data_IF_972154483523
#
_entry.id   IF_972154483523
#
_cell.length_a   1.000
_cell.length_b   1.000
_cell.length_c   1.000
_cell.angle_alpha   90.00
_cell.angle_beta   90.00
_cell.angle_gamma   90.00
#
_symmetry.space_group_name_H-M   'P 1'
#
loop_
_entity.id
_entity.type
_entity.pdbx_description
1 polymer ?
#
# COMPACT_ATOMS: atom_id res chain seq x y z
N UNK A 1 10.19 7.71 -20.61
CA UNK A 1 10.87 7.60 -19.07
C UNK A 1 10.48 6.14 -18.26
N UNK A 2 11.36 5.44 -17.33
CA UNK A 2 10.31 4.70 -16.97
C UNK A 2 10.27 4.53 -15.39
N UNK A 3 9.02 4.19 -14.61
CA UNK A 3 8.75 4.00 -13.64
C UNK A 3 8.88 3.09 -12.89
N UNK A 4 8.62 2.54 -11.56
CA UNK A 4 8.34 1.30 -10.80
C UNK A 4 7.72 1.94 -9.16
N UNK A 5 6.87 1.00 -9.19
CA UNK A 5 5.68 1.57 -8.36
C UNK A 5 5.62 0.55 -7.26
N UNK A 6 6.50 0.98 -6.04
CA UNK A 6 6.60 -0.23 -5.04
C UNK A 6 5.59 0.06 -3.40
N UNK A 7 4.82 -0.96 -3.20
CA UNK A 7 3.92 -0.63 -2.30
C UNK A 7 4.37 -1.49 -0.91
N UNK A 8 4.28 -1.07 -0.11
CA UNK A 8 5.10 -1.85 1.11
C UNK A 8 4.04 -1.88 2.02
N UNK A 9 3.57 -2.83 2.63
CA UNK A 9 2.92 -2.93 4.29
C UNK A 9 3.80 -3.29 5.42
N UNK A 10 3.41 -2.18 5.73
CA UNK A 10 4.27 -2.22 7.05
C UNK A 10 3.46 -2.08 8.40
N UNK A 11 3.82 -2.80 9.30
CA UNK A 11 3.20 -2.91 10.73
C UNK A 11 3.60 -1.80 11.51
N UNK A 12 1.79 -0.90 12.20
CA UNK A 12 2.54 0.10 13.08
C UNK A 12 1.45 0.02 13.85
N UNK A 13 1.59 0.12 15.04
CA UNK A 13 0.88 0.00 16.15
C UNK A 13 0.00 -0.64 16.27
N UNK A 14 0.03 -2.11 15.82
CA UNK A 14 -0.41 -3.43 16.06
C UNK A 14 -1.71 -3.27 14.25
N UNK A 15 -1.61 -1.92 13.60
CA UNK A 15 -2.04 -2.05 12.21
C UNK A 15 -1.46 -2.32 11.41
N UNK A 16 -1.81 -2.79 10.06
CA UNK A 16 -1.07 -2.48 8.74
C UNK A 16 -1.28 -1.42 8.07
N UNK A 17 -0.04 -0.75 7.72
CA UNK A 17 -0.44 0.07 6.89
C UNK A 17 0.41 0.36 5.38
N UNK A 18 -0.18 0.65 4.53
CA UNK A 18 0.15 1.29 3.07
C UNK A 18 1.53 2.34 3.01
N UNK A 19 2.37 1.89 2.44
CA UNK A 19 3.31 2.84 2.01
C UNK A 19 3.87 2.60 0.33
N UNK A 20 3.92 3.73 -0.38
CA UNK A 20 4.78 3.53 -1.81
C UNK A 20 6.03 4.34 -1.77
N UNK A 21 6.99 3.72 -2.34
CA UNK A 21 8.08 3.98 -2.73
C UNK A 21 8.57 3.88 -3.77
N UNK A 22 8.81 4.62 -4.66
CA UNK A 22 9.46 5.12 -5.87
C UNK A 22 10.56 4.62 -6.61
N UNK A 23 10.46 4.19 -7.92
CA UNK A 23 12.13 3.94 -8.74
C UNK A 23 12.26 4.62 -9.81
N UNK A 24 12.70 5.55 -10.40
CA UNK A 24 12.80 6.23 -11.81
C UNK A 24 13.94 6.12 -12.71
N UNK A 25 14.05 6.21 -14.06
CA UNK A 25 14.61 6.55 -14.62
C UNK A 25 14.82 6.18 -15.93
N UNK A 26 15.97 6.51 -16.97
CA UNK A 26 15.51 6.54 -18.40
C UNK A 26 15.79 5.18 -19.08
N UNK A 27 16.90 4.13 -18.26
CA UNK A 27 17.75 2.99 -18.86
C UNK A 27 17.56 2.01 -17.78
N UNK A 28 18.20 2.89 -16.77
CA UNK A 28 18.00 1.89 -15.07
C UNK A 28 17.18 3.08 -14.29
N UNK A 29 16.24 2.03 -13.38
CA UNK A 29 15.88 2.71 -12.33
C UNK A 29 16.42 3.15 -11.00
N UNK A 30 16.07 4.08 -10.92
CA UNK A 30 16.85 4.64 -9.38
C UNK A 30 15.71 5.31 -8.23
N UNK A 31 15.85 4.26 -6.84
CA UNK A 31 15.16 4.84 -5.60
C UNK A 31 15.12 6.34 -5.71
N UNK A 32 13.85 6.61 -5.78
CA UNK A 32 13.32 8.01 -5.20
C UNK A 32 13.93 8.72 -3.90
N UNK A 33 14.95 9.10 -3.54
CA UNK A 33 15.05 9.09 -1.95
C UNK A 33 14.59 9.87 -1.32
N UNK A 34 13.75 11.35 -1.89
CA UNK A 34 12.68 12.03 -1.46
C UNK A 34 11.50 12.09 -2.41
N UNK A 35 10.45 10.84 -2.27
CA UNK A 35 9.42 11.02 -2.99
C UNK A 35 8.56 12.44 -2.89
N UNK A 36 8.46 13.10 -2.02
CA UNK A 36 8.12 14.59 -1.92
C UNK A 36 8.65 15.73 -2.88
N UNK A 37 10.04 16.12 -2.84
CA UNK A 37 10.64 16.68 -3.84
C UNK A 37 10.71 15.89 -5.36
N UNK A 38 10.31 15.05 -5.31
CA UNK A 38 10.04 14.31 -6.70
C UNK A 38 8.49 14.69 -7.13
N UNK A 39 7.50 14.17 -6.23
CA UNK A 39 6.07 14.90 -7.11
C UNK A 39 6.05 16.46 -6.87
N UNK A 40 6.65 17.16 -6.12
CA UNK A 40 7.13 18.88 -6.61
C UNK A 40 7.36 19.15 -7.90
N UNK A 41 8.53 18.70 -7.97
CA UNK A 41 9.51 18.77 -9.42
C UNK A 41 8.80 18.40 -11.00
N UNK A 42 7.85 17.44 -10.44
CA UNK A 42 6.61 16.72 -11.58
C UNK A 42 5.80 17.85 -11.53
N UNK A 43 4.75 18.63 -10.29
CA UNK A 43 4.16 19.50 -10.69
C UNK A 43 4.20 20.99 -11.13
N UNK A 44 5.87 21.64 -10.91
CA UNK A 44 5.89 22.50 -10.78
C UNK A 44 6.79 22.34 -12.70
N UNK A 45 6.69 21.12 -13.23
CA UNK A 45 8.37 20.98 -14.21
C UNK A 45 9.55 21.55 -13.85
N UNK A 46 10.07 21.25 -13.05
CA UNK A 46 11.60 21.69 -13.04
C UNK A 46 11.95 20.50 -12.49
N UNK A 47 13.45 20.83 -13.15
CA UNK A 47 14.65 20.03 -13.20
C UNK A 47 14.91 19.45 -11.64
N UNK A 48 15.31 18.21 -11.03
CA UNK A 48 15.66 17.84 -10.45
C UNK A 48 16.74 16.66 -10.23
N UNK A 49 18.10 16.96 -9.61
CA UNK A 49 18.95 16.37 -9.71
C UNK A 49 18.69 14.90 -8.50
N UNK A 50 18.69 13.38 -8.60
CA UNK A 50 18.39 12.44 -8.04
C UNK A 50 19.95 11.75 -7.79
N UNK A 51 20.71 11.99 -8.36
CA UNK A 51 22.16 11.20 -8.36
C UNK A 51 23.21 12.13 -9.11
N UNK A 52 24.58 11.64 -8.69
CA UNK A 52 25.52 12.03 -9.95
C UNK A 52 25.74 11.66 -11.13
N UNK A 53 24.94 10.70 -11.28
CA UNK A 53 24.42 9.78 -13.10
C UNK A 53 23.14 9.98 -12.98
N UNK A 54 22.26 10.87 -12.68
CA UNK A 54 20.59 10.82 -13.27
C UNK A 54 20.27 12.22 -12.28
N UNK A 55 19.85 13.06 -13.26
CA UNK A 55 19.02 14.24 -13.41
C UNK A 55 17.67 14.50 -14.42
N UNK A 56 16.61 14.49 -13.71
CA UNK A 56 15.17 14.72 -14.28
C UNK A 56 14.81 15.76 -14.47
N UNK A 57 14.77 16.01 -15.89
CA UNK A 57 14.41 17.25 -17.12
C UNK A 57 13.00 16.55 -17.16
N UNK A 58 12.01 17.54 -17.07
CA UNK A 58 10.85 17.22 -17.32
C UNK A 58 10.49 17.24 -18.92
N UNK A 59 11.34 18.32 -19.92
CA UNK A 59 12.00 18.81 -21.37
C UNK A 59 12.35 17.41 -22.06
N UNK A 60 13.28 16.29 -21.48
CA UNK A 60 13.85 15.35 -21.63
C UNK A 60 13.16 14.30 -21.56
N UNK A 61 12.33 13.99 -21.14
CA UNK A 61 11.78 13.22 -20.57
C UNK A 61 10.42 12.82 -20.82
N UNK A 62 9.28 12.38 -20.93
CA UNK A 62 7.75 12.00 -21.16
C UNK A 62 7.62 10.37 -20.17
N UNK A 63 6.50 10.58 -19.15
CA UNK A 63 5.39 10.11 -19.20
C UNK A 63 4.61 9.43 -19.97
N UNK A 64 4.70 7.65 -19.84
CA UNK A 64 2.97 7.36 -20.44
C UNK A 64 1.61 7.71 -19.75
N UNK A 65 0.53 7.42 -20.39
CA UNK A 65 -0.71 8.50 -19.86
C UNK A 65 -1.64 7.62 -18.41
N UNK A 66 -0.55 6.50 -18.21
CA UNK A 66 -1.10 5.47 -17.67
C UNK A 66 -0.12 5.92 -16.16
N UNK A 67 1.44 6.04 -16.32
CA UNK A 67 2.04 6.65 -15.16
C UNK A 67 1.56 7.71 -14.52
N UNK A 68 1.60 8.72 -15.87
CA UNK A 68 1.46 10.44 -15.16
C UNK A 68 -0.28 10.28 -14.81
N UNK A 69 -1.25 9.41 -14.53
CA UNK A 69 -2.40 9.49 -13.82
C UNK A 69 -2.12 9.34 -12.43
N UNK A 70 -1.33 7.94 -12.24
CA UNK A 70 -0.84 7.49 -10.67
C UNK A 70 -0.25 9.02 -10.09
N UNK A 71 1.41 9.10 -11.06
CA UNK A 71 1.91 10.67 -10.90
C UNK A 71 1.36 11.93 -10.15
N UNK A 72 0.21 12.15 -10.52
CA UNK A 72 -1.24 13.13 -10.31
C UNK A 72 -2.02 12.65 -8.86
N UNK A 73 -2.08 11.64 -8.76
CA UNK A 73 -2.82 11.08 -8.13
C UNK A 73 -1.94 11.07 -6.61
N UNK A 74 -0.53 10.62 -6.96
CA UNK A 74 0.22 10.31 -5.41
C UNK A 74 0.85 12.27 -5.37
N UNK A 75 0.49 12.92 -5.92
CA UNK A 75 1.12 14.51 -6.02
C UNK A 75 -0.19 15.46 -5.01
N UNK A 76 -1.59 14.47 -5.39
CA UNK A 76 -2.41 15.11 -4.61
C UNK A 76 -2.45 14.87 -3.20
N UNK A 77 -2.24 13.42 -3.14
CA UNK A 77 -2.18 12.35 -1.51
C UNK A 77 -1.08 13.74 -0.77
N UNK A 78 0.27 13.37 -1.48
CA UNK A 78 1.07 14.48 -0.81
C UNK A 78 0.83 16.34 -0.75
N UNK A 79 0.07 16.64 -1.21
CA UNK A 79 -0.34 17.74 -0.97
C UNK A 79 -1.72 17.65 -0.09
N UNK A 80 -2.30 16.86 -0.14
CA UNK A 80 -3.31 16.42 1.15
C UNK A 80 -2.57 16.88 2.59
N UNK A 81 -1.71 15.68 2.51
CA UNK A 81 -1.14 15.43 3.57
C UNK A 81 -0.16 16.70 4.46
N UNK A 82 0.48 17.52 3.40
CA UNK A 82 1.06 18.92 3.85
C UNK A 82 -0.04 19.96 4.62
N UNK A 83 -1.28 19.78 4.56
CA UNK A 83 -2.55 20.56 5.07
C UNK A 83 -2.89 20.32 6.49
N UNK A 84 -2.46 18.45 6.91
CA UNK A 84 -2.52 18.30 8.40
C UNK A 84 -1.15 18.06 9.06
N UNK A 85 -0.45 19.02 8.39
CA UNK A 85 0.60 19.20 8.90
C UNK A 85 0.81 20.14 10.46
N UNK A 86 0.26 19.44 10.99
CA UNK A 86 0.27 20.30 12.63
C UNK A 86 1.17 18.97 13.61
N UNK A 87 1.83 19.69 14.26
CA UNK A 87 2.57 18.53 15.13
C UNK A 87 2.36 17.90 16.00
N UNK A 88 0.77 17.38 16.11
CA UNK A 88 0.50 15.95 16.58
C UNK A 88 -0.14 14.87 15.63
N UNK A 89 0.23 15.04 14.44
CA UNK A 89 -0.44 13.91 13.92
C UNK A 89 0.85 13.51 12.95
N UNK A 90 0.88 11.94 13.14
CA UNK A 90 2.08 11.14 13.39
C UNK A 90 1.96 10.27 11.00
N UNK A 91 1.27 11.31 10.77
CA UNK A 91 0.76 11.05 9.33
C UNK A 91 2.11 12.04 9.05
N UNK A 92 1.89 13.43 9.57
CA UNK A 92 2.97 14.38 8.71
C UNK A 92 4.06 14.55 8.94
N UNK A 93 4.72 14.21 10.02
CA UNK A 93 6.01 13.88 10.64
C UNK A 93 7.05 12.96 9.53
N UNK A 94 6.34 11.97 9.27
CA UNK A 94 7.06 11.35 8.39
C UNK A 94 6.68 11.76 6.54
N UNK A 95 6.12 12.66 6.24
CA UNK A 95 6.32 13.28 4.63
C UNK A 95 7.38 14.31 3.97
N UNK A 96 8.47 15.10 5.29
CA UNK A 96 9.36 16.16 4.55
C UNK A 96 10.68 15.41 4.53
N UNK A 97 10.84 14.37 4.67
CA UNK A 97 12.33 13.56 4.53
C UNK A 97 12.75 11.92 4.27
N UNK A 98 10.90 11.46 3.57
CA UNK A 98 11.22 10.08 3.57
C UNK A 98 10.96 9.38 2.24
N UNK A 99 11.04 8.44 1.85
CA UNK A 99 11.76 7.78 1.10
C UNK A 99 10.19 7.66 0.65
N UNK A 100 9.38 7.50 0.57
CA UNK A 100 7.93 6.77 1.27
C UNK A 100 6.84 7.96 1.24
N UNK A 101 5.63 7.73 0.40
CA UNK A 101 4.30 8.16 0.57
C UNK A 101 3.55 7.27 1.44
N UNK A 102 2.86 7.92 2.74
CA UNK A 102 1.97 6.91 3.37
C UNK A 102 0.57 6.83 2.37
N UNK A 103 -0.44 5.91 2.14
CA UNK A 103 -1.82 5.67 1.11
C UNK A 103 -2.56 5.87 2.27
N UNK A 104 -3.68 6.73 2.10
CA UNK A 104 -4.26 6.97 2.53
C UNK A 104 -5.82 6.15 2.60
N UNK A 105 -6.04 5.73 3.30
CA UNK A 105 -7.41 4.31 3.42
C UNK A 105 -8.47 4.95 1.87
N UNK A 106 -9.23 6.07 2.27
CA UNK A 106 -9.90 6.49 0.83
C UNK A 106 -9.51 6.76 0.04
N UNK A 107 -7.96 6.81 -0.73
CA UNK A 107 -7.46 6.85 -1.73
C UNK A 107 -6.81 5.37 -2.40
N UNK A 108 -6.34 4.21 -1.11
CA UNK A 108 -6.00 3.63 -1.63
C UNK A 108 -6.67 2.28 -2.89
N UNK A 109 -7.58 2.29 -2.75
CA UNK A 109 -8.63 1.07 -3.50
C UNK A 109 -8.51 2.10 -4.89
N UNK A 110 -8.28 3.33 -5.59
CA UNK A 110 -8.36 2.92 -7.15
C UNK A 110 -6.83 3.48 -7.09
N UNK A 111 -6.44 3.97 -6.11
CA UNK A 111 -4.45 4.21 -6.56
C UNK A 111 -3.55 2.59 -6.38
N UNK A 112 -4.30 1.75 -5.79
CA UNK A 112 -3.90 0.22 -5.93
C UNK A 112 -4.24 -0.25 -7.73
N UNK A 113 -5.59 -0.17 -7.59
CA UNK A 113 -6.11 -0.58 -8.60
C UNK A 113 -5.14 0.22 -9.63
N UNK A 114 -4.78 1.21 -10.05
CA UNK A 114 -4.04 1.68 -11.19
C UNK A 114 -2.74 1.31 -11.24
N UNK A 115 -2.46 1.03 -10.23
CA UNK A 115 -1.01 0.63 -9.97
C UNK A 115 -0.46 -0.57 -10.50
N UNK A 116 -1.56 -1.53 -9.80
CA UNK A 116 -1.36 -2.96 -10.18
C UNK A 116 -1.36 -3.55 -12.30
N UNK A 117 -2.03 -2.37 -12.50
CA UNK A 117 -2.18 -2.55 -14.33
C UNK A 117 -0.55 -2.13 -14.63
N UNK A 118 0.81 -1.21 -13.93
CA UNK A 118 2.22 -1.28 -14.31
C UNK A 118 3.04 -1.82 -13.84
N UNK A 119 3.98 -1.05 -14.26
CA UNK A 119 5.48 -1.75 -13.19
C UNK A 119 5.30 -1.74 -11.86
N UNK A 120 5.15 -2.34 -11.05
CA UNK A 120 4.55 -2.56 -9.83
C UNK A 120 5.38 -3.76 -8.72
N UNK A 121 5.45 -3.50 -7.63
CA UNK A 121 6.17 -4.68 -6.78
C UNK A 121 5.05 -4.24 -5.54
N UNK A 122 4.64 -5.87 -5.14
CA UNK A 122 4.02 -5.77 -3.50
C UNK A 122 4.96 -6.49 -2.55
N UNK A 123 5.58 -5.86 -1.66
CA UNK A 123 6.13 -6.25 -0.29
C UNK A 123 5.76 -5.86 0.90
N UNK A 124 5.98 -7.14 1.90
CA UNK A 124 5.82 -7.01 3.45
C UNK A 124 7.06 -6.69 3.90
N UNK A 125 7.01 -5.97 4.53
CA UNK A 125 8.07 -5.42 5.43
C UNK A 125 7.90 -5.35 6.93
N UNK A 126 9.38 -6.15 7.73
CA UNK A 126 8.67 -5.64 9.61
C UNK A 126 8.97 -4.49 9.75
N UNK A 127 8.87 -4.22 11.15
CA UNK A 127 8.52 -3.05 11.78
C UNK A 127 10.17 -2.45 11.81
N UNK A 128 11.33 -3.14 11.47
CA UNK A 128 12.62 -2.64 10.59
C UNK A 128 12.74 -2.15 9.40
N UNK A 129 11.73 -2.69 8.61
CA UNK A 129 12.07 -2.11 7.50
C UNK A 129 12.58 -3.51 6.64
N UNK A 130 12.76 -4.33 6.64
CA UNK A 130 13.44 -5.76 6.21
C UNK A 130 12.17 -6.29 5.32
N UNK A 131 12.32 -6.60 3.91
CA UNK A 131 11.42 -7.32 3.03
C UNK A 131 11.16 -8.68 3.23
N UNK A 132 10.07 -9.02 4.17
CA UNK A 132 10.01 -10.58 4.57
C UNK A 132 9.44 -11.11 3.14
N UNK A 133 8.63 -11.06 2.53
CA UNK A 133 7.85 -11.22 1.53
C UNK A 133 7.56 -10.01 -0.29
N UNK A 134 7.83 -10.52 -0.95
CA UNK A 134 8.00 -9.51 -1.92
C UNK A 134 7.15 -10.38 -3.63
N UNK A 135 6.05 -9.78 -3.98
CA UNK A 135 5.49 -10.49 -4.82
C UNK A 135 6.07 -9.26 -6.14
N UNK A 136 6.43 -10.16 -7.17
CA UNK A 136 6.92 -9.16 -8.48
C UNK A 136 5.21 -8.28 -9.45
N UNK A 137 4.57 -9.01 -8.91
CA UNK A 137 3.04 -8.23 -9.39
C UNK A 137 2.23 -8.37 -8.06
N UNK A 138 0.83 -7.66 -8.22
CA UNK A 138 -0.24 -8.01 -7.56
C UNK A 138 -1.75 -7.56 -8.14
N UNK A 139 -2.58 -8.20 -7.65
CA UNK A 139 -3.86 -7.86 -8.19
C UNK A 139 -4.88 -6.72 -7.19
N UNK A 140 -6.06 -6.20 -7.87
CA UNK A 140 -6.80 -5.86 -6.47
C UNK A 140 -7.93 -6.80 -7.52
N UNK A 141 -9.02 -6.57 -6.44
CA UNK A 141 -10.36 -7.07 -6.70
C UNK A 141 -11.19 -7.03 -5.50
N UNK A 142 -12.68 -6.89 -5.62
CA UNK A 142 -13.60 -6.37 -4.91
C UNK A 142 -14.51 -7.89 -5.03
N UNK A 143 -13.93 -8.77 -5.50
CA UNK A 143 -14.59 -10.26 -5.45
C UNK A 143 -14.44 -10.82 -3.64
N UNK A 144 -15.95 -11.73 -4.13
CA UNK A 144 -15.55 -12.15 -2.81
C UNK A 144 -14.72 -13.27 -2.28
N UNK A 145 -13.91 -12.93 -1.11
CA UNK A 145 -13.13 -13.68 -0.67
C UNK A 145 -14.07 -14.94 -0.32
N UNK A 146 -13.62 -15.92 -1.13
CA UNK A 146 -13.68 -17.48 -1.12
C UNK A 146 -12.79 -18.39 0.02
N UNK A 147 -13.28 -18.20 1.67
CA UNK A 147 -12.55 -18.51 2.20
C UNK A 147 -12.96 -20.24 2.34
N UNK A 148 -12.21 -21.13 2.25
CA UNK A 148 -13.07 -22.20 2.84
C UNK A 148 -12.42 -22.34 4.44
N UNK A 149 -13.99 -22.63 4.77
CA UNK A 149 -13.57 -23.12 6.48
C UNK A 149 -14.46 -24.33 6.67
N UNK A 150 -13.82 -25.02 7.95
CA UNK A 150 -14.77 -26.27 8.46
C UNK A 150 -14.99 -26.40 9.83
N UNK A 151 -16.20 -26.52 10.31
CA UNK A 151 -16.22 -26.77 11.35
C UNK A 151 -15.80 -27.98 12.23
N UNK A 152 -15.39 -27.87 13.41
CA UNK A 152 -14.31 -29.08 13.88
C UNK A 152 -15.58 -29.20 15.56
N UNK A 153 -16.30 -30.53 15.87
CA UNK A 153 -16.38 -30.46 16.84
C UNK A 153 -15.46 -30.68 17.60
N UNK A 154 -15.22 -29.79 18.69
CA UNK A 154 -13.85 -30.35 19.84
C UNK A 154 -14.29 -31.04 21.22
N UNK A 155 -15.84 -30.86 21.77
CA UNK A 155 -16.47 -31.35 22.88
C UNK A 155 -17.77 -31.28 22.35
N UNK A 156 -18.43 -31.91 23.46
CA UNK A 156 -20.13 -32.10 23.29
C UNK A 156 -20.51 -30.76 23.08
N UNK A 157 -21.26 -29.64 21.98
CA UNK A 157 -21.72 -28.81 21.53
C UNK A 157 -20.53 -27.59 21.39
N UNK A 158 -19.34 -28.20 21.72
CA UNK A 158 -17.80 -26.92 21.58
C UNK A 158 -17.18 -26.89 19.90
N UNK A 159 -17.46 -26.14 19.04
CA UNK A 159 -17.31 -26.19 17.89
C UNK A 159 -16.31 -25.04 17.65
N UNK A 160 -15.07 -25.70 16.67
CA UNK A 160 -13.77 -24.84 16.05
C UNK A 160 -14.32 -24.73 15.41
N UNK A 161 -13.73 -23.29 14.41
CA UNK A 161 -13.97 -22.87 12.81
C UNK A 161 -12.26 -22.95 12.76
N UNK A 162 -11.80 -24.09 12.05
CA UNK A 162 -10.74 -24.04 11.13
C UNK A 162 -11.03 -23.65 9.86
N UNK A 163 -10.10 -22.34 9.09
CA UNK A 163 -9.58 -22.01 7.89
C UNK A 163 -8.82 -22.47 7.20
N UNK A 164 -9.03 -22.96 5.61
CA UNK A 164 -7.86 -23.93 5.57
C UNK A 164 -6.57 -23.14 4.97
N UNK A 165 -6.98 -21.44 4.05
CA UNK A 165 -6.30 -21.12 3.46
C UNK A 165 -6.17 -20.03 4.09
N UNK A 166 -6.09 -19.50 5.31
CA UNK A 166 -5.36 -18.42 6.18
C UNK A 166 -3.96 -18.25 6.42
N UNK A 167 -3.38 -19.09 6.59
CA UNK A 167 -1.96 -18.79 6.80
C UNK A 167 -1.08 -18.03 6.36
N UNK A 168 -1.24 -16.79 5.32
CA UNK A 168 -0.93 -15.92 4.06
C UNK A 168 -1.86 -14.86 4.23
N UNK A 169 -2.86 -14.80 5.31
CA UNK A 169 -3.20 -13.57 4.64
C UNK A 169 -3.03 -12.29 5.64
N UNK A 170 -2.86 -11.16 4.79
CA UNK A 170 -2.84 -10.17 5.66
C UNK A 170 -3.89 -8.95 5.63
N UNK A 171 -4.52 -8.85 7.27
CA UNK A 171 -5.29 -7.83 7.42
C UNK A 171 -4.64 -6.54 6.60
N UNK A 172 -5.53 -5.37 5.93
CA UNK A 172 -5.07 -4.46 5.62
C UNK A 172 -6.55 -3.75 6.39
N UNK A 173 -6.47 -3.59 7.71
CA UNK A 173 -8.15 -3.19 8.72
C UNK A 173 -8.21 -1.85 7.94
N UNK A 174 -7.71 -0.86 8.32
CA UNK A 174 -7.60 0.99 7.70
C UNK A 174 -7.98 0.92 6.67
N UNK A 175 -7.97 0.05 5.42
CA UNK A 175 -8.14 -0.19 3.73
C UNK A 175 -9.44 -1.04 4.04
N UNK A 176 -10.20 -1.17 4.62
CA UNK A 176 -11.50 -2.62 4.97
C UNK A 176 -10.64 -3.56 3.54
N UNK A 177 -9.22 -3.99 3.70
CA UNK A 177 -9.23 -5.07 2.88
C UNK A 177 -7.84 -6.03 3.04
N UNK A 178 -8.32 -7.08 2.28
CA UNK A 178 -7.08 -8.62 2.41
C UNK A 178 -6.57 -8.39 1.92
N UNK A 179 -4.90 -8.88 1.91
CA UNK A 179 -4.05 -9.20 1.23
C UNK A 179 -3.81 -10.56 1.03
N UNK A 180 -4.14 -11.04 0.06
CA UNK A 180 -3.96 -12.67 0.05
C UNK A 180 -3.53 -13.64 -1.47
N UNK A 181 -2.17 -13.81 -1.29
CA UNK A 181 -1.53 -14.46 -2.59
C UNK A 181 -1.45 -13.79 -3.42
N UNK A 182 -0.77 -12.51 -3.09
CA UNK A 182 -0.96 -11.47 -4.65
C UNK A 182 -1.71 -10.82 -4.85
N UNK A 183 -3.17 -11.11 -4.01
CA UNK A 183 -3.98 -10.09 -4.43
C UNK A 183 -4.51 -9.16 -3.41
N UNK A 184 -4.73 -7.92 -3.64
CA UNK A 184 -5.43 -7.13 -2.29
C UNK A 184 -7.14 -7.28 -3.05
N UNK A 185 -7.66 -7.93 -1.81
CA UNK A 185 -9.14 -7.89 -2.28
C UNK A 185 -9.96 -7.16 -1.11
N UNK A 186 -11.06 -5.92 -1.58
CA UNK A 186 -11.23 -4.69 -0.44
C UNK A 186 -12.67 -5.33 -0.76
N UNK A 187 -13.36 -5.01 0.76
CA UNK A 187 -14.26 -5.77 1.26
C UNK A 187 -15.63 -4.75 1.07
N UNK A 188 -16.35 -5.01 0.58
CA UNK A 188 -17.90 -4.55 0.37
C UNK A 188 -18.81 -4.09 1.58
N UNK A 189 -19.23 -3.01 1.77
CA UNK A 189 -20.28 -2.93 2.67
C UNK A 189 -21.31 -3.67 2.91
N UNK A 190 -21.64 -4.68 2.37
CA UNK A 190 -22.51 -5.26 2.54
C UNK A 190 -22.08 -6.75 3.54
N UNK A 191 -21.14 -6.83 3.93
CA UNK A 191 -20.50 -7.84 4.75
C UNK A 191 -19.52 -7.94 5.99
N UNK A 192 -19.41 -6.46 6.45
CA UNK A 192 -18.98 -6.73 7.22
C UNK A 192 -19.30 -7.53 9.19
N UNK A 193 -20.57 -8.54 8.70
CA UNK A 193 -21.75 -8.64 9.85
C UNK A 193 -20.58 -10.43 10.26
N UNK A 194 -19.89 -10.46 8.83
CA UNK A 194 -19.42 -12.07 9.91
C UNK A 194 -17.78 -12.67 9.82
N UNK A 195 -16.96 -11.32 9.82
CA UNK A 195 -15.75 -11.40 9.92
C UNK A 195 -15.46 -10.44 10.84
N UNK A 196 -16.19 -9.92 11.59
CA UNK A 196 -16.12 -8.69 13.21
C UNK A 196 -16.50 -9.08 13.70
N UNK A 197 -17.28 -10.23 14.13
CA UNK A 197 -18.09 -11.43 15.03
C UNK A 197 -16.84 -11.66 16.08
N UNK A 198 -15.94 -12.03 16.04
CA UNK A 198 -15.21 -12.85 17.35
C UNK A 198 -13.92 -12.40 18.32
N UNK A 199 -13.62 -10.75 17.84
CA UNK A 199 -13.69 -10.32 19.16
C UNK A 199 -14.33 -9.89 20.55
N UNK A 200 -14.56 -10.94 21.02
CA UNK A 200 -15.50 -11.05 22.50
C UNK A 200 -15.50 -12.30 23.43
N UNK A 201 -14.90 -13.35 23.29
CA UNK A 201 -14.55 -13.81 24.19
C UNK A 201 -13.34 -14.55 24.26
N UNK A 202 -12.46 -14.65 25.41
CA UNK A 202 -12.81 -14.25 27.23
C UNK A 202 -11.85 -14.04 27.61
N UNK A 203 -11.63 -12.63 28.71
CA UNK A 203 -10.79 -12.37 29.29
C UNK A 203 -11.77 -12.68 30.67
N UNK A 204 -11.72 -13.85 31.74
CA UNK A 204 -11.98 -14.18 32.98
C UNK A 204 -12.35 -15.41 33.26
N UNK A 205 -11.39 -16.33 33.52
CA UNK A 205 -10.90 -17.23 34.87
C UNK A 205 -10.15 -18.08 34.59
#
# INVERSE_FOLDING_TARGET
MNIQFIIKVFPENQMNRLALELKVGPERVYVVKQIGSFLEAIKEGRILEFTSRFTYDPNDYEFDSGDWSVLKQLTRIYEASKLYDTELDSFARNYREDKRLLIPPNEAKLLLEQISERSSLFQIVTEKNDVTIQYPEFLVTEENLDFSYRFIEVAEGEYQIEFESLQQAIFLDLYRAVFLDGTVHFLSEKKLGSACATERVSANC
#
